data_IF_505364733934
#
_entry.id   IF_505364733934
#
_cell.length_a   1.000
_cell.length_b   1.000
_cell.length_c   1.000
_cell.angle_alpha   90.00
_cell.angle_beta   90.00
_cell.angle_gamma   90.00
#
_symmetry.space_group_name_H-M   'P 1'
#
loop_
_entity.id
_entity.type
_entity.pdbx_description
1 polymer ?
#
# COMPACT_ATOMS: atom_id res chain seq x y z
N UNK A 1 -19.01 1.04 7.42
CA UNK A 1 -17.83 0.90 6.53
C UNK A 1 -16.60 0.46 7.31
N UNK A 2 -15.73 -0.32 6.67
CA UNK A 2 -14.53 -0.80 7.33
C UNK A 2 -13.54 -1.35 6.29
N UNK A 3 -12.26 -1.36 6.63
CA UNK A 3 -11.23 -1.86 5.73
C UNK A 3 -10.04 -2.43 6.50
N UNK A 4 -8.87 -2.35 5.88
CA UNK A 4 -7.67 -2.87 6.52
C UNK A 4 -6.43 -2.46 5.74
N UNK A 5 -5.32 -3.17 5.97
CA UNK A 5 -4.04 -2.91 5.29
C UNK A 5 -3.61 -4.20 4.61
N UNK A 6 -3.25 -4.13 3.33
CA UNK A 6 -2.83 -5.33 2.63
C UNK A 6 -1.34 -5.38 2.34
N UNK A 7 -0.69 -6.42 2.87
CA UNK A 7 0.75 -6.62 2.71
C UNK A 7 1.18 -7.25 1.38
N UNK A 8 2.31 -6.78 0.86
CA UNK A 8 2.89 -7.27 -0.39
C UNK A 8 4.42 -7.37 -0.30
N UNK A 9 5.02 -8.19 -1.17
CA UNK A 9 6.46 -8.40 -1.19
C UNK A 9 7.20 -7.59 -2.26
N UNK A 10 6.53 -7.26 -3.36
CA UNK A 10 7.15 -6.48 -4.44
C UNK A 10 6.13 -5.61 -5.16
N UNK A 11 6.58 -4.49 -5.74
CA UNK A 11 5.68 -3.59 -6.46
C UNK A 11 5.13 -4.29 -7.71
N UNK A 12 5.36 -5.60 -7.77
CA UNK A 12 4.90 -6.47 -8.86
C UNK A 12 3.49 -6.88 -8.51
N UNK A 13 3.41 -7.79 -7.54
CA UNK A 13 2.16 -8.32 -7.05
C UNK A 13 1.11 -7.23 -6.89
N UNK A 14 1.44 -6.22 -6.09
CA UNK A 14 0.52 -5.12 -5.81
C UNK A 14 0.00 -4.41 -7.07
N UNK A 15 0.79 -4.42 -8.14
CA UNK A 15 0.37 -3.76 -9.38
C UNK A 15 -0.65 -4.58 -10.19
N UNK A 16 -0.55 -5.90 -10.11
CA UNK A 16 -1.48 -6.76 -10.82
C UNK A 16 -2.64 -7.16 -9.94
N UNK A 17 -2.59 -6.70 -8.69
CA UNK A 17 -3.63 -6.99 -7.72
C UNK A 17 -4.27 -5.79 -7.07
N UNK A 18 -3.85 -4.58 -7.44
CA UNK A 18 -4.45 -3.38 -6.86
C UNK A 18 -5.87 -3.27 -7.44
N UNK A 19 -6.16 -4.16 -8.38
CA UNK A 19 -7.44 -4.22 -9.06
C UNK A 19 -8.57 -4.66 -8.13
N UNK A 20 -8.31 -5.68 -7.32
CA UNK A 20 -9.30 -6.18 -6.34
C UNK A 20 -9.42 -5.23 -5.14
N UNK A 21 -8.42 -5.26 -4.26
CA UNK A 21 -8.38 -4.40 -3.08
C UNK A 21 -9.30 -3.17 -3.25
N UNK A 22 -10.47 -3.20 -2.60
CA UNK A 22 -11.51 -2.17 -2.60
C UNK A 22 -11.06 -0.84 -2.02
N UNK A 23 -11.81 0.22 -2.30
CA UNK A 23 -11.51 1.57 -1.82
C UNK A 23 -11.18 1.66 -0.34
N UNK A 24 -10.40 2.67 0.03
CA UNK A 24 -10.04 2.83 1.42
C UNK A 24 -9.30 1.67 2.05
N UNK A 25 -8.36 1.09 1.32
CA UNK A 25 -7.58 -0.01 1.86
C UNK A 25 -6.13 0.30 1.69
N UNK A 26 -5.42 0.54 2.79
CA UNK A 26 -4.01 0.83 2.70
C UNK A 26 -3.35 -0.33 1.95
N UNK A 27 -2.27 -0.02 1.25
CA UNK A 27 -1.54 -1.01 0.46
C UNK A 27 -0.05 -0.92 0.77
N UNK A 28 0.51 -1.95 1.41
CA UNK A 28 1.92 -1.94 1.76
C UNK A 28 2.85 -2.79 0.87
N UNK A 29 3.75 -2.12 0.15
CA UNK A 29 4.71 -2.83 -0.71
C UNK A 29 6.04 -2.98 0.06
N UNK A 30 6.01 -3.84 1.08
CA UNK A 30 7.15 -4.12 1.97
C UNK A 30 8.57 -3.95 1.46
N UNK A 31 8.90 -4.57 0.34
CA UNK A 31 10.25 -4.49 -0.21
C UNK A 31 10.62 -3.10 -0.68
N UNK A 32 9.60 -2.31 -1.01
CA UNK A 32 9.78 -0.94 -1.47
C UNK A 32 9.60 0.05 -0.32
N UNK A 33 9.01 -0.43 0.77
CA UNK A 33 8.75 0.39 1.95
C UNK A 33 7.84 1.53 1.54
N UNK A 34 6.79 1.19 0.78
CA UNK A 34 5.82 2.16 0.27
C UNK A 34 4.42 1.87 0.76
N UNK A 35 3.74 2.91 1.26
CA UNK A 35 2.38 2.76 1.75
C UNK A 35 1.50 3.70 0.94
N UNK A 36 0.52 3.12 0.23
CA UNK A 36 -0.42 3.89 -0.57
C UNK A 36 -1.78 3.48 -0.03
N UNK A 37 -2.79 4.30 -0.28
CA UNK A 37 -4.14 3.99 0.14
C UNK A 37 -4.95 3.92 -1.14
N UNK A 38 -5.78 2.88 -1.28
CA UNK A 38 -6.58 2.68 -2.48
C UNK A 38 -7.71 3.67 -2.59
N UNK A 39 -7.66 4.54 -3.59
CA UNK A 39 -8.70 5.54 -3.77
C UNK A 39 -9.65 5.27 -4.93
N UNK A 40 -10.67 6.12 -5.02
CA UNK A 40 -11.71 6.07 -6.04
C UNK A 40 -11.35 5.36 -7.35
N UNK A 41 -10.33 5.84 -8.05
CA UNK A 41 -9.94 5.20 -9.31
C UNK A 41 -8.42 5.12 -9.52
N UNK A 42 -7.77 4.33 -8.67
CA UNK A 42 -6.32 4.18 -8.72
C UNK A 42 -5.84 4.38 -7.29
N UNK A 43 -4.54 4.47 -7.06
CA UNK A 43 -4.07 4.66 -5.70
C UNK A 43 -3.34 5.99 -5.43
N UNK A 44 -3.38 6.46 -4.18
CA UNK A 44 -2.71 7.70 -3.75
C UNK A 44 -1.68 7.40 -2.67
N UNK A 45 -0.42 7.33 -3.06
CA UNK A 45 0.70 7.03 -2.16
C UNK A 45 0.88 7.98 -0.99
N UNK A 46 0.81 7.47 0.24
CA UNK A 46 0.99 8.33 1.42
C UNK A 46 2.47 8.66 1.67
N UNK A 47 2.71 9.90 2.09
CA UNK A 47 4.06 10.41 2.35
C UNK A 47 4.63 9.97 3.69
N UNK A 48 5.83 9.40 3.66
CA UNK A 48 6.48 8.97 4.89
C UNK A 48 7.85 9.61 4.90
N UNK A 49 8.47 9.68 6.07
CA UNK A 49 9.80 10.25 6.19
C UNK A 49 10.81 9.12 5.99
N UNK A 50 12.10 9.42 6.10
CA UNK A 50 13.14 8.40 5.92
C UNK A 50 13.11 7.48 7.13
N UNK A 51 13.59 6.25 6.97
CA UNK A 51 13.53 5.28 8.06
C UNK A 51 14.27 5.57 9.36
N UNK A 52 13.69 5.12 10.45
CA UNK A 52 14.25 5.29 11.78
C UNK A 52 14.75 3.91 12.19
N UNK A 53 16.00 3.81 12.68
CA UNK A 53 16.53 2.51 13.09
C UNK A 53 15.66 1.79 14.11
N UNK A 54 15.69 0.46 14.04
CA UNK A 54 14.90 -0.40 14.93
C UNK A 54 15.59 -0.94 16.21
N UNK A 55 16.78 -1.58 16.07
CA UNK A 55 17.57 -2.17 17.16
C UNK A 55 17.44 -1.57 18.57
#
# INVERSE_FOLDING_TARGET
GSSGVRLWATRQAMLGQVHEVPEGWLIFVAEQEELYVRVQNGFRKVQLEARTPLPR
#
